data_IF_886627616670
#
_entry.id   IF_886627616670
#
_cell.length_a   1.000
_cell.length_b   1.000
_cell.length_c   1.000
_cell.angle_alpha   90.00
_cell.angle_beta   90.00
_cell.angle_gamma   90.00
#
_symmetry.space_group_name_H-M   'P 1'
#
loop_
_entity.id
_entity.type
_entity.pdbx_description
1 polymer ?
#
# COMPACT_ATOMS: atom_id res chain seq x y z
N UNK A 1 31.18 10.05 -6.94
CA UNK A 1 30.94 9.32 -8.72
C UNK A 1 30.21 8.91 -8.90
N UNK A 2 29.25 9.22 -9.71
CA UNK A 2 27.72 8.27 -9.81
C UNK A 2 27.55 6.88 -10.50
N UNK A 3 27.33 6.23 -9.92
CA UNK A 3 27.60 4.62 -10.96
C UNK A 3 27.26 4.62 -12.40
N UNK A 4 26.96 3.66 -12.89
CA UNK A 4 26.73 3.51 -14.01
C UNK A 4 25.20 3.51 -14.83
N UNK A 5 24.34 2.64 -13.88
CA UNK A 5 22.76 2.87 -13.97
C UNK A 5 22.56 4.05 -13.61
N UNK A 6 22.92 4.91 -11.98
CA UNK A 6 22.63 6.56 -12.24
C UNK A 6 22.87 7.07 -13.13
N UNK A 7 24.24 6.98 -13.34
CA UNK A 7 24.48 8.07 -14.83
C UNK A 7 23.18 7.83 -15.88
N UNK A 8 23.15 6.59 -16.25
CA UNK A 8 22.21 5.93 -17.33
C UNK A 8 20.90 6.52 -17.68
N UNK A 9 20.08 6.65 -15.79
CA UNK A 9 19.33 7.57 -15.83
C UNK A 9 18.95 8.78 -16.02
N UNK A 10 20.05 9.55 -15.31
CA UNK A 10 20.65 10.91 -15.46
C UNK A 10 20.51 11.34 -17.13
N UNK A 11 21.32 10.55 -17.90
CA UNK A 11 21.19 10.97 -18.71
C UNK A 11 20.00 10.63 -19.75
N UNK A 12 19.06 9.91 -19.70
CA UNK A 12 18.16 9.42 -19.99
C UNK A 12 17.48 10.58 -20.26
N UNK A 13 16.93 11.36 -18.99
CA UNK A 13 15.74 12.17 -18.19
C UNK A 13 16.29 13.71 -18.55
N UNK A 14 17.69 14.05 -19.38
CA UNK A 14 17.95 15.08 -19.78
C UNK A 14 17.52 15.34 -20.95
N UNK A 15 17.50 14.06 -21.98
CA UNK A 15 17.49 14.02 -23.47
C UNK A 15 16.48 15.32 -23.69
N UNK A 16 16.68 15.91 -24.77
CA UNK A 16 17.90 15.79 -26.00
C UNK A 16 18.92 16.66 -25.15
N UNK A 17 18.82 16.76 -24.29
CA UNK A 17 20.24 17.93 -23.76
C UNK A 17 21.49 17.23 -23.39
N UNK A 18 22.42 17.47 -23.21
CA UNK A 18 23.84 16.77 -22.79
C UNK A 18 23.89 17.06 -21.59
N UNK A 19 24.80 15.94 -20.64
CA UNK A 19 24.66 16.41 -18.76
C UNK A 19 25.92 17.13 -18.79
N UNK A 20 26.91 17.26 -19.60
CA UNK A 20 28.18 18.26 -19.56
C UNK A 20 27.61 20.11 -20.15
N UNK A 21 26.39 19.80 -20.80
CA UNK A 21 25.47 21.38 -20.63
C UNK A 21 24.67 22.12 -19.67
N UNK A 22 24.06 21.48 -18.94
CA UNK A 22 23.34 21.79 -17.81
C UNK A 22 23.92 22.44 -16.64
N UNK A 23 23.76 23.71 -16.27
CA UNK A 23 24.06 24.38 -15.37
C UNK A 23 24.42 23.24 -13.58
N UNK A 24 24.90 23.52 -12.77
CA UNK A 24 25.33 22.51 -11.73
C UNK A 24 24.05 23.06 -10.78
N UNK A 25 23.27 23.70 -10.85
CA UNK A 25 21.48 24.20 -10.24
C UNK A 25 20.81 23.01 -10.80
N UNK A 26 20.80 23.09 -12.42
CA UNK A 26 19.71 22.04 -12.66
C UNK A 26 19.97 20.84 -12.66
N UNK A 27 21.20 20.47 -12.95
CA UNK A 27 22.08 19.07 -12.48
C UNK A 27 21.46 18.28 -10.66
N UNK A 28 21.79 19.41 -9.98
CA UNK A 28 21.21 19.27 -8.26
C UNK A 28 19.89 18.81 -8.84
N UNK A 29 19.05 19.94 -9.13
CA UNK A 29 17.35 19.74 -9.12
C UNK A 29 16.95 18.54 -9.93
N UNK A 30 17.67 17.90 -11.13
CA UNK A 30 17.05 16.66 -11.67
C UNK A 30 17.52 15.38 -10.87
N UNK A 31 19.11 15.15 -10.28
CA UNK A 31 19.30 14.45 -9.15
C UNK A 31 18.42 14.35 -8.01
N UNK A 32 18.20 15.71 -7.60
CA UNK A 32 16.72 15.13 -6.06
C UNK A 32 15.82 15.00 -6.54
N UNK A 33 15.47 15.24 -7.96
CA UNK A 33 14.12 14.51 -8.83
C UNK A 33 14.27 13.12 -8.95
N UNK A 34 14.89 12.66 -9.66
CA UNK A 34 15.68 11.42 -9.81
C UNK A 34 15.72 10.39 -8.43
N UNK A 35 16.92 10.98 -7.68
CA UNK A 35 17.17 10.40 -6.27
C UNK A 35 16.64 10.28 -5.09
N UNK A 36 16.16 12.17 -4.82
CA UNK A 36 15.17 12.62 -3.92
C UNK A 36 14.23 11.35 -3.13
N UNK A 37 14.09 11.47 -2.09
CA UNK A 37 13.13 10.95 -1.33
C UNK A 37 11.53 11.66 -2.24
N UNK A 38 11.36 11.18 -3.06
CA UNK A 38 9.93 11.85 -3.96
C UNK A 38 8.89 10.48 -3.20
N UNK A 39 9.16 10.10 -2.20
CA UNK A 39 7.93 9.29 -1.02
C UNK A 39 6.78 10.93 -0.84
N UNK A 40 5.83 10.86 -1.04
CA UNK A 40 4.81 11.83 -0.50
C UNK A 40 5.41 12.15 1.17
N UNK A 41 5.04 13.28 1.77
CA UNK A 41 5.16 13.73 2.91
C UNK A 41 4.40 12.58 4.04
N UNK A 42 3.44 12.04 3.54
CA UNK A 42 2.11 11.14 4.15
C UNK A 42 3.17 9.74 4.18
N UNK A 43 3.61 9.29 3.18
CA UNK A 43 4.14 7.57 2.90
C UNK A 43 5.12 8.06 3.82
N UNK A 44 6.29 8.90 3.85
CA UNK A 44 7.57 9.08 4.80
C UNK A 44 6.95 8.80 6.28
N UNK A 45 5.33 9.54 6.87
CA UNK A 45 5.44 9.64 7.99
C UNK A 45 4.69 8.38 8.44
N UNK A 46 3.80 7.88 7.29
CA UNK A 46 2.89 6.29 7.58
C UNK A 46 4.81 4.94 7.85
N UNK A 47 5.53 5.80 7.15
CA UNK A 47 6.68 4.42 7.09
C UNK A 47 7.31 4.72 8.58
N UNK A 48 7.95 5.88 9.36
CA UNK A 48 7.95 5.77 10.07
C UNK A 48 7.23 5.02 11.65
N UNK A 49 6.23 5.66 11.39
CA UNK A 49 5.07 5.15 12.30
C UNK A 49 5.13 3.64 12.46
N UNK A 50 5.06 3.00 11.03
CA UNK A 50 5.15 1.34 11.13
C UNK A 50 6.46 0.82 10.98
N UNK A 51 7.64 1.86 11.76
CA UNK A 51 8.96 1.64 11.99
C UNK A 51 9.02 0.10 13.19
N UNK A 52 9.49 -1.25 12.91
CA UNK A 52 9.51 -2.13 13.97
C UNK A 52 11.02 -2.72 14.02
N UNK A 53 11.12 -3.37 15.36
CA UNK A 53 12.30 -4.06 15.49
C UNK A 53 12.43 -5.10 14.19
N UNK A 54 13.43 -5.17 13.50
CA UNK A 54 13.30 -6.63 12.70
C UNK A 54 14.19 -7.46 13.02
N UNK A 55 15.04 -8.09 14.03
CA UNK A 55 15.83 -8.67 13.91
C UNK A 55 17.22 -8.22 14.49
N UNK A 56 17.71 -7.12 14.27
CA UNK A 56 18.39 -6.23 14.24
C UNK A 56 18.80 -5.69 15.60
N UNK A 57 20.24 -5.90 15.96
CA UNK A 57 20.41 -5.20 17.33
C UNK A 57 19.73 -3.74 17.98
N UNK A 58 19.81 -3.34 19.09
CA UNK A 58 19.23 -2.06 19.37
C UNK A 58 19.37 -0.81 19.07
N UNK A 59 20.56 -0.89 18.81
CA UNK A 59 21.72 0.01 18.16
C UNK A 59 21.14 0.09 17.25
N UNK A 60 21.00 -0.49 15.89
CA UNK A 60 20.74 -0.06 14.57
C UNK A 60 19.42 0.27 14.58
N UNK A 61 18.63 -0.59 15.36
CA UNK A 61 17.30 0.49 15.80
C UNK A 61 17.00 1.23 15.64
N UNK A 62 17.83 1.80 16.81
CA UNK A 62 17.76 3.41 17.33
C UNK A 62 18.12 4.01 16.29
N UNK A 63 19.40 3.76 15.35
CA UNK A 63 19.70 4.58 14.20
C UNK A 63 18.63 4.64 13.31
N UNK A 64 18.11 3.72 12.66
CA UNK A 64 17.16 3.56 11.56
C UNK A 64 15.70 4.56 11.96
N UNK A 65 15.37 4.37 13.46
CA UNK A 65 14.02 5.05 14.03
C UNK A 65 14.59 6.54 13.78
N UNK A 66 15.58 7.31 14.19
CA UNK A 66 15.96 8.76 14.27
C UNK A 66 15.83 9.01 12.37
N UNK A 67 16.73 7.85 11.98
CA UNK A 67 16.69 8.50 10.10
C UNK A 67 15.34 8.40 9.80
N UNK A 68 14.47 7.53 9.93
CA UNK A 68 13.11 7.89 9.34
C UNK A 68 12.34 8.88 10.17
N UNK A 69 12.26 9.64 11.40
CA UNK A 69 11.94 10.53 11.95
C UNK A 69 12.56 11.84 11.02
N UNK A 70 13.46 11.73 10.93
CA UNK A 70 14.42 12.82 10.19
C UNK A 70 13.78 13.07 8.91
N UNK A 71 13.10 11.97 8.15
CA UNK A 71 12.84 12.40 6.91
C UNK A 71 10.93 12.60 6.71
N UNK A 72 10.70 12.49 8.07
CA UNK A 72 8.80 12.00 7.98
C UNK A 72 8.41 13.36 8.18
N UNK A 73 9.29 14.59 8.90
CA UNK A 73 8.67 15.79 8.85
C UNK A 73 7.82 16.24 9.40
N UNK A 74 7.64 15.48 11.29
CA UNK A 74 6.38 16.00 11.57
C UNK A 74 6.33 17.31 12.62
N UNK A 75 7.43 18.16 12.11
CA UNK A 75 7.22 19.86 12.69
C UNK A 75 5.58 20.29 12.28
N UNK A 76 4.67 19.83 10.98
CA UNK A 76 4.41 20.47 10.30
C UNK A 76 2.99 19.82 10.43
N UNK A 77 2.65 18.60 11.41
CA UNK A 77 1.44 17.54 11.44
C UNK A 77 0.51 18.37 11.72
N UNK A 78 -0.56 18.36 11.40
CA UNK A 78 -1.70 19.10 12.05
C UNK A 78 -2.67 17.70 12.84
N UNK A 79 -3.51 17.71 13.79
CA UNK A 79 -4.23 16.74 14.01
C UNK A 79 -4.99 16.12 13.68
N UNK A 80 -5.69 16.52 12.67
CA UNK A 80 -6.29 15.16 11.41
C UNK A 80 -5.54 14.71 10.94
N UNK A 81 -4.46 15.03 10.02
CA UNK A 81 -3.07 14.45 9.52
C UNK A 81 -2.31 13.10 10.65
N UNK A 82 -2.35 13.57 11.84
CA UNK A 82 -2.34 12.56 12.98
C UNK A 82 -3.30 11.39 13.26
N UNK A 83 -4.57 11.79 13.40
CA UNK A 83 -5.10 10.92 13.58
C UNK A 83 -5.60 9.95 12.35
N UNK A 84 -5.37 10.44 11.08
CA UNK A 84 -5.44 9.88 9.48
C UNK A 84 -4.47 8.80 10.00
N UNK A 85 -3.08 8.71 10.03
CA UNK A 85 -2.14 8.48 10.33
C UNK A 85 -2.35 7.07 11.42
N UNK A 86 -2.55 7.25 12.47
CA UNK A 86 -2.85 6.05 13.51
C UNK A 86 -3.76 5.12 12.79
N UNK A 87 -5.07 5.68 11.99
CA UNK A 87 -5.96 5.12 11.42
C UNK A 87 -5.55 4.30 10.49
N UNK A 88 -4.55 5.01 9.32
CA UNK A 88 -4.23 3.70 8.58
C UNK A 88 -3.15 2.68 9.08
N UNK A 89 -2.18 3.65 10.20
CA UNK A 89 -1.39 2.49 10.97
C UNK A 89 -1.91 1.20 11.60
N UNK A 90 -3.88 1.24 12.11
CA UNK A 90 -4.51 0.15 12.62
C UNK A 90 -5.15 -0.81 11.57
N UNK A 91 -4.83 -0.01 10.17
CA UNK A 91 -4.98 -1.51 9.44
C UNK A 91 -4.16 -2.35 8.91
N UNK A 92 -3.74 -3.07 9.68
CA UNK A 92 -2.76 -3.98 9.51
C UNK A 92 -2.76 -5.74 9.02
N UNK A 93 -4.33 -5.91 9.04
CA UNK A 93 -4.28 -7.45 8.10
C UNK A 93 -3.68 -6.94 6.88
N UNK A 94 -3.72 -8.45 6.05
CA UNK A 94 -3.24 -8.49 4.55
C UNK A 94 -4.55 -8.22 3.90
N UNK A 95 -5.78 -8.60 4.51
CA UNK A 95 -6.59 -8.14 3.76
C UNK A 95 -7.42 -6.89 3.92
N UNK A 96 -6.74 -5.98 4.06
CA UNK A 96 -7.29 -4.83 4.17
C UNK A 96 -5.98 -3.31 3.62
N UNK A 97 -5.94 -4.68 2.37
CA UNK A 97 -4.25 -3.96 1.53
C UNK A 97 -4.91 -3.30 0.43
N UNK A 98 -6.11 -3.64 0.14
CA UNK A 98 -6.56 -2.87 -0.82
C UNK A 98 -7.44 -1.51 -0.21
N UNK A 99 -8.07 -1.09 0.57
CA UNK A 99 -8.03 -0.22 2.06
C UNK A 99 -6.76 0.19 1.87
N UNK A 100 -5.88 -0.03 2.62
CA UNK A 100 -4.72 0.57 2.78
C UNK A 100 -4.62 1.07 1.51
N UNK A 101 -4.11 0.56 0.50
CA UNK A 101 -3.70 1.81 -0.49
C UNK A 101 -5.03 2.51 -1.26
N UNK A 102 -5.90 2.52 -1.18
CA UNK A 102 -6.93 3.82 -1.18
C UNK A 102 -6.65 5.08 0.50
N UNK A 103 -6.61 4.18 1.00
CA UNK A 103 -6.54 5.41 2.12
C UNK A 103 -5.11 6.25 2.12
N UNK A 104 -3.94 5.66 1.52
CA UNK A 104 -2.81 6.02 1.05
C UNK A 104 -2.71 7.32 0.20
N UNK A 105 -3.91 6.91 -1.37
CA UNK A 105 -4.31 7.62 -2.04
C UNK A 105 -4.69 9.25 -1.69
N UNK A 106 -6.23 8.99 -1.07
CA UNK A 106 -6.51 10.03 -0.56
C UNK A 106 -6.29 10.77 0.43
N UNK A 107 -5.33 10.20 1.48
CA UNK A 107 -3.93 11.08 2.23
C UNK A 107 -3.21 12.40 1.52
N UNK A 108 -2.89 11.32 -0.12
CA UNK A 108 -1.97 11.86 -0.72
C UNK A 108 -2.50 13.22 -1.65
N UNK A 109 -4.03 12.81 -2.20
CA UNK A 109 -4.63 13.62 -2.93
C UNK A 109 -5.36 14.86 -2.21
N UNK A 110 -5.60 14.39 -0.84
CA UNK A 110 -6.20 16.15 -0.34
C UNK A 110 -5.32 15.55 1.13
N UNK A 111 -3.81 16.32 1.62
CA UNK A 111 -3.31 15.70 2.67
C UNK A 111 -4.10 16.99 4.11
N UNK A 112 -5.43 17.71 3.50
CA UNK A 112 -5.78 18.40 4.88
C UNK A 112 -7.17 17.45 5.20
N UNK A 113 -7.13 16.09 4.05
CA UNK A 113 -8.59 15.67 4.76
C UNK A 113 -8.38 15.01 6.44
N UNK A 114 -9.25 15.80 6.93
CA UNK A 114 -10.06 14.79 7.99
C UNK A 114 -10.11 13.27 8.18
N UNK A 115 -9.75 12.84 9.66
CA UNK A 115 -10.47 11.52 9.57
C UNK A 115 -12.10 10.59 9.42
N UNK A 116 -12.53 11.95 9.31
CA UNK A 116 -14.09 11.49 9.24
C UNK A 116 -14.17 11.52 7.18
N UNK A 117 -13.78 12.26 6.70
CA UNK A 117 -13.65 12.66 5.19
C UNK A 117 -13.27 10.90 4.50
N UNK A 118 -11.65 10.75 5.54
CA UNK A 118 -11.29 9.62 5.11
C UNK A 118 -12.07 8.37 5.14
N UNK A 119 -12.65 8.27 6.37
CA UNK A 119 -13.57 6.97 6.81
C UNK A 119 -14.99 7.00 5.58
N UNK A 120 -15.20 8.11 5.46
CA UNK A 120 -16.64 8.31 4.41
C UNK A 120 -15.87 7.59 3.26
N UNK A 121 -15.16 8.05 2.17
CA UNK A 121 -14.56 7.35 1.61
C UNK A 121 -14.38 6.02 0.91
N UNK A 122 -13.70 5.52 2.29
CA UNK A 122 -13.51 4.24 2.26
C UNK A 122 -14.62 3.55 2.44
N UNK A 123 -15.62 3.82 3.44
CA UNK A 123 -16.78 3.29 3.06
C UNK A 123 -17.34 3.38 2.53
N UNK A 124 -17.38 4.09 1.29
CA UNK A 124 -18.14 4.31 0.17
C UNK A 124 -17.62 2.88 -1.21
N UNK A 125 -16.30 2.96 -0.74
CA UNK A 125 -15.64 2.08 -1.64
C UNK A 125 -15.60 0.27 -0.97
N UNK A 126 -15.96 0.54 0.40
CA UNK A 126 -16.50 -1.25 0.44
C UNK A 126 -18.31 -0.81 0.25
N UNK A 127 -18.89 -0.05 0.11
CA UNK A 127 -20.13 -0.42 0.04
C UNK A 127 -20.51 -0.47 -1.87
N UNK A 128 -19.91 -0.20 -2.30
CA UNK A 128 -19.50 -0.57 -3.86
C UNK A 128 -18.75 -1.86 -4.37
N UNK A 129 -17.82 -2.47 -3.45
CA UNK A 129 -17.35 -3.41 -3.43
C UNK A 129 -18.08 -4.66 -3.32
N UNK A 130 -19.17 -4.20 -1.91
CA UNK A 130 -20.24 -5.22 -2.02
C UNK A 130 -21.51 -5.62 -2.64
N UNK A 131 -21.99 -4.69 -3.49
CA UNK A 131 -22.88 -4.27 -4.55
C UNK A 131 -22.26 -4.63 -5.87
N UNK A 132 -20.78 -4.91 -6.10
CA UNK A 132 -20.40 -5.93 -7.51
C UNK A 132 -20.42 -7.12 -7.10
N UNK A 133 -20.23 -7.74 -5.85
CA UNK A 133 -20.48 -9.32 -5.76
C UNK A 133 -21.97 -9.45 -5.66
N UNK A 134 -22.73 -9.22 -5.40
CA UNK A 134 -24.00 -9.40 -5.50
C UNK A 134 -24.73 -9.45 -7.03
N UNK A 135 -23.94 -8.24 -7.92
CA UNK A 135 -24.66 -8.31 -9.53
C UNK A 135 -23.95 -9.47 -10.08
N UNK A 136 -22.68 -9.64 -9.45
CA UNK A 136 -22.26 -11.33 -10.07
C UNK A 136 -22.37 -12.68 -10.18
N UNK A 137 -22.85 -12.65 -8.42
CA UNK A 137 -23.93 -13.42 -7.84
C UNK A 137 -25.52 -13.64 -9.00
N UNK A 138 -25.69 -12.58 -9.28
CA UNK A 138 -26.77 -12.41 -9.40
C UNK A 138 -27.01 -12.57 -10.95
N UNK A 139 -25.42 -12.21 -11.56
CA UNK A 139 -25.45 -12.67 -12.97
C UNK A 139 -25.62 -14.22 -13.17
N UNK A 140 -24.67 -14.86 -12.30
CA UNK A 140 -24.36 -16.08 -12.15
C UNK A 140 -25.68 -16.80 -12.15
N UNK A 141 -27.21 -16.49 -11.76
CA UNK A 141 -27.48 -17.25 -11.44
C UNK A 141 -28.80 -17.27 -12.82
N UNK A 142 -28.44 -15.95 -13.58
CA UNK A 142 -29.60 -15.59 -14.77
C UNK A 142 -29.10 -16.45 -16.21
N UNK A 143 -28.04 -17.46 -16.53
CA UNK A 143 -27.79 -17.72 -17.88
C UNK A 143 -28.44 -19.35 -17.69
N UNK A 144 -29.91 -18.85 -17.80
CA UNK A 144 -30.73 -20.54 -18.13
C UNK A 144 -30.58 -20.27 -19.30
N UNK A 145 -29.81 -21.91 -19.88
CA UNK A 145 -30.03 -22.22 -20.86
C UNK A 145 -30.60 -21.91 -21.95
N UNK A 146 -30.04 -20.98 -23.65
CA UNK A 146 -30.46 -21.73 -24.65
C UNK A 146 -30.83 -22.58 -25.23
N UNK A 147 -31.89 -23.24 -24.48
CA UNK A 147 -32.38 -24.46 -25.55
C UNK A 147 -32.40 -24.72 -26.87
N UNK A 148 -31.22 -25.32 -27.53
CA UNK A 148 -30.17 -25.53 -28.88
C UNK A 148 -31.25 -26.72 -28.85
N UNK A 149 -32.58 -27.07 -29.17
CA UNK A 149 -33.15 -28.37 -29.87
C UNK A 149 -32.07 -28.77 -31.42
N UNK A 150 -31.95 -29.96 -30.94
CA UNK A 150 -30.90 -30.42 -32.11
C UNK A 150 -31.75 -30.82 -33.92
N UNK A 151 -31.53 -30.11 -34.54
CA UNK A 151 -31.48 -30.40 -36.00
C UNK A 151 -30.58 -31.81 -36.52
N UNK A 152 -31.45 -32.78 -36.40
CA UNK A 152 -31.04 -34.02 -37.33
C UNK A 152 -30.55 -34.18 -38.76
N UNK A 153 -29.28 -34.14 -38.92
CA UNK A 153 -28.52 -34.81 -40.30
C UNK A 153 -27.42 -35.84 -39.60
N UNK A 154 -27.34 -36.96 -40.31
CA UNK A 154 -26.86 -37.96 -40.02
C UNK A 154 -25.80 -37.84 -41.74
N UNK A 155 -24.54 -37.46 -41.05
CA UNK A 155 -23.54 -38.91 -41.87
C UNK A 155 -22.01 -38.51 -42.20
N UNK A 156 -21.62 -39.88 -41.46
CA UNK A 156 -20.18 -40.45 -41.95
C UNK A 156 -18.56 -39.98 -41.56
N UNK A 157 -18.62 -40.60 -40.86
CA UNK A 157 -16.60 -41.06 -40.85
C UNK A 157 -15.82 -40.55 -41.64
N UNK A 158 -14.79 -39.59 -40.21
CA UNK A 158 -13.31 -39.81 -40.47
C UNK A 158 -12.50 -39.81 -38.80
N UNK A 159 -11.46 -40.38 -38.58
CA UNK A 159 -10.50 -41.27 -38.04
C UNK A 159 -10.23 -39.69 -37.00
N UNK A 160 -9.59 -39.36 -35.90
CA UNK A 160 -8.34 -39.80 -35.22
C UNK A 160 -8.41 -39.67 -34.10
N UNK A 161 -7.99 -41.21 -33.46
CA UNK A 161 -7.28 -41.15 -31.85
C UNK A 161 -6.60 -40.62 -31.71
N UNK A 162 -5.67 -39.97 -30.97
CA UNK A 162 -4.54 -39.55 -30.07
C UNK A 162 -4.73 -39.62 -28.42
N UNK A 163 -4.11 -40.18 -28.01
CA UNK A 163 -4.38 -40.15 -26.18
C UNK A 163 -3.42 -39.12 -25.44
N UNK A 164 -3.91 -38.66 -24.28
CA UNK A 164 -3.53 -38.36 -23.55
C UNK A 164 -2.10 -38.60 -22.65
N UNK A 165 -1.30 -37.82 -22.75
CA UNK A 165 -0.23 -37.68 -21.58
C UNK A 165 0.00 -36.76 -20.58
N UNK A 166 0.32 -36.89 -19.18
CA UNK A 166 0.92 -36.47 -17.95
C UNK A 166 1.41 -35.64 -18.17
N UNK A 167 1.10 -34.07 -17.07
CA UNK A 167 2.36 -33.53 -16.69
C UNK A 167 2.12 -32.91 -15.65
N UNK A 168 1.89 -33.57 -14.36
CA UNK A 168 2.37 -32.80 -12.90
C UNK A 168 2.85 -32.29 -12.90
N UNK A 169 2.87 -30.98 -11.34
CA UNK A 169 3.83 -30.11 -10.49
C UNK A 169 3.55 -28.94 -10.98
N UNK A 170 3.37 -27.53 -10.01
CA UNK A 170 3.82 -28.00 -8.49
C UNK A 170 2.64 -26.74 -8.09
N UNK A 171 2.11 -26.97 -6.76
CA UNK A 171 1.76 -26.20 -6.18
C UNK A 171 3.16 -25.80 -5.19
N UNK A 172 3.65 -24.98 -5.03
CA UNK A 172 4.11 -24.45 -4.20
C UNK A 172 3.51 -23.51 -3.08
N UNK A 173 3.59 -24.48 -2.11
CA UNK A 173 3.51 -24.34 -0.77
C UNK A 173 4.39 -23.85 0.07
N UNK A 174 4.07 -22.19 0.15
CA UNK A 174 5.17 -21.33 0.48
C UNK A 174 4.49 -21.27 2.10
N UNK A 175 5.39 -22.59 2.95
CA UNK A 175 5.43 -22.74 4.42
C UNK A 175 5.93 -21.38 5.17
N UNK A 176 4.99 -21.21 6.31
CA UNK A 176 5.69 -20.65 6.98
C UNK A 176 5.80 -19.43 7.32
N UNK A 177 4.61 -18.42 7.77
CA UNK A 177 5.26 -16.86 8.21
C UNK A 177 4.79 -17.09 9.73
N UNK A 178 5.61 -16.21 10.45
CA UNK A 178 5.90 -16.40 11.97
C UNK A 178 4.52 -15.66 12.46
N UNK A 179 3.68 -16.14 13.43
CA UNK A 179 2.82 -15.75 14.00
C UNK A 179 3.20 -14.42 14.81
N UNK A 180 2.32 -13.47 14.36
CA UNK A 180 2.92 -12.34 14.75
C UNK A 180 1.85 -11.62 16.26
N UNK A 181 2.22 -12.13 17.28
CA UNK A 181 1.84 -12.11 18.76
C UNK A 181 1.35 -10.39 18.65
N UNK A 182 -0.40 -10.19 19.09
CA UNK A 182 -1.35 -9.32 19.31
C UNK A 182 -0.55 -8.81 20.58
N UNK A 183 0.45 -8.02 21.17
CA UNK A 183 0.52 -7.26 21.97
C UNK A 183 -0.61 -6.32 22.68
N UNK A 184 -1.50 -6.65 23.16
CA UNK A 184 -2.51 -5.74 23.86
C UNK A 184 -1.99 -5.17 24.82
N UNK A 185 -1.41 -3.68 24.05
CA UNK A 185 -1.25 -2.39 25.22
C UNK A 185 -2.64 -2.41 26.03
N UNK A 186 -2.72 -2.38 26.99
CA UNK A 186 -3.82 -1.84 27.63
C UNK A 186 -3.02 -0.30 28.22
N UNK A 187 -3.14 0.41 27.45
CA UNK A 187 -2.67 2.07 28.32
C UNK A 187 -3.90 1.74 29.62
N UNK A 188 -2.89 2.16 30.82
CA UNK A 188 -3.52 2.51 32.12
C UNK A 188 -3.49 3.57 31.88
N UNK A 189 -4.07 4.45 31.41
CA UNK A 189 -3.66 6.33 31.98
C UNK A 189 -3.67 6.07 33.35
N UNK A 190 -2.40 6.12 34.50
CA UNK A 190 -2.59 6.63 35.26
C UNK A 190 -3.36 8.07 35.72
N UNK A 191 -4.33 7.98 36.83
CA UNK A 191 -5.34 8.94 37.12
C UNK A 191 -5.02 10.01 37.76
N UNK A 192 -3.51 10.30 38.04
CA UNK A 192 -2.60 11.57 38.60
C UNK A 192 -2.98 12.63 37.56
N UNK A 193 -3.34 12.85 36.68
CA UNK A 193 -3.55 14.07 35.97
C UNK A 193 -4.57 14.53 35.54
N UNK A 194 -5.62 14.32 37.04
CA UNK A 194 -6.88 15.26 37.39
C UNK A 194 -6.42 16.16 38.75
N UNK A 195 -5.93 15.70 39.64
CA UNK A 195 -5.65 16.74 40.62
C UNK A 195 -5.04 17.32 40.88
N UNK A 196 -4.22 18.17 39.66
CA UNK A 196 -3.48 19.21 39.52
C UNK A 196 -3.95 20.65 39.18
N UNK A 197 -5.33 20.90 38.58
CA UNK A 197 -6.08 22.04 38.23
C UNK A 197 -6.92 22.75 39.18
N UNK A 198 -6.88 21.94 41.15
CA UNK A 198 -7.98 22.41 41.74
C UNK A 198 -6.85 23.06 42.77
N UNK A 199 -5.52 23.82 42.95
CA UNK A 199 -4.66 24.09 43.79
C UNK A 199 -3.97 25.78 43.19
N UNK A 200 -5.12 26.40 42.29
CA UNK A 200 -4.98 27.90 42.25
C UNK A 200 -6.83 28.53 42.07
N UNK A 201 -6.97 28.60 42.72
CA UNK A 201 -7.97 29.76 43.40
C UNK A 201 -8.03 30.82 44.57
#
# INVERSE_FOLDING_TARGET
MLDAITYARLTSRILPKRACKLPLSDTVATLKELFGHNTMVFSRRYVCLKTQRNGENLRAYTGLVNQRHAMAEFNDVNPEQMKCLVWKCGLAPPEDADIQARALRKMEDNPQATLKELAAEIQQFLNIRQDATLSELSASSHINAVDSQPENTTHRHHASAVEQIIGQGSVLFVKDLPRVRKFRIQARIPQELYDQEEAET
#
